data_IF_956233382470
#
_entry.id   IF_956233382470
#
_cell.length_a   1.000
_cell.length_b   1.000
_cell.length_c   1.000
_cell.angle_alpha   90.00
_cell.angle_beta   90.00
_cell.angle_gamma   90.00
#
_symmetry.space_group_name_H-M   'P 1'
#
loop_
_entity.id
_entity.type
_entity.pdbx_description
1 polymer ?
#
# COMPACT_ATOMS: atom_id res chain seq x y z
N UNK A 1 -9.16 20.46 -9.42
CA UNK A 1 -9.73 21.25 -8.22
C UNK A 1 -10.96 19.92 -7.67
N UNK A 2 -11.71 19.61 -8.36
CA UNK A 2 -12.88 18.67 -8.01
C UNK A 2 -12.27 17.02 -7.43
N UNK A 3 -12.00 16.97 -7.89
CA UNK A 3 -11.09 15.28 -7.61
C UNK A 3 -10.63 15.09 -6.21
N UNK A 4 -10.01 16.13 -5.72
CA UNK A 4 -9.14 16.62 -4.66
C UNK A 4 -10.31 16.63 -3.20
N UNK A 5 -11.28 17.79 -3.56
CA UNK A 5 -12.24 17.46 -2.78
C UNK A 5 -12.93 16.01 -2.23
N UNK A 6 -13.43 15.74 -3.23
CA UNK A 6 -13.99 14.53 -3.57
C UNK A 6 -13.39 13.57 -2.42
N UNK A 7 -11.49 12.86 -2.46
CA UNK A 7 -10.87 12.29 -1.64
C UNK A 7 -10.59 12.93 -0.25
N UNK A 8 -10.92 13.77 0.04
CA UNK A 8 -10.98 14.67 1.38
C UNK A 8 -12.33 14.48 1.83
N UNK A 9 -13.49 14.44 1.26
CA UNK A 9 -14.94 13.72 1.65
C UNK A 9 -15.13 12.63 1.90
N UNK A 10 -14.47 11.74 1.14
CA UNK A 10 -15.05 10.36 1.15
C UNK A 10 -14.27 9.61 2.12
N UNK A 11 -15.25 8.87 2.80
CA UNK A 11 -14.77 8.24 4.18
C UNK A 11 -14.16 6.97 3.90
N UNK A 12 -13.22 6.82 3.98
CA UNK A 12 -11.34 5.96 3.99
C UNK A 12 -11.98 4.79 3.66
N UNK A 13 -12.76 4.21 4.20
CA UNK A 13 -13.80 3.08 4.53
C UNK A 13 -14.32 2.60 2.96
N UNK A 14 -14.86 3.77 2.47
CA UNK A 14 -15.41 3.66 0.81
C UNK A 14 -14.35 3.59 -0.07
N UNK A 15 -13.17 4.45 0.31
CA UNK A 15 -12.61 4.19 -1.09
C UNK A 15 -11.44 3.20 -0.77
N UNK A 16 -11.10 2.37 0.61
CA UNK A 16 -10.77 1.12 0.90
C UNK A 16 -11.36 0.34 -0.20
N UNK A 17 -12.97 -0.08 0.31
CA UNK A 17 -13.48 -0.95 -0.31
C UNK A 17 -13.68 -0.55 -2.56
N UNK A 18 -14.17 0.41 -2.40
CA UNK A 18 -13.84 0.58 -4.11
C UNK A 18 -12.41 0.51 -4.55
N UNK A 19 -11.53 0.38 -3.94
CA UNK A 19 -10.18 0.16 -4.74
C UNK A 19 -9.90 -1.31 -4.62
N UNK A 20 -10.21 -1.78 -3.57
CA UNK A 20 -10.34 -3.58 -3.46
C UNK A 20 -11.06 -4.22 -4.21
N UNK A 21 -12.17 -3.38 -4.71
CA UNK A 21 -13.05 -4.09 -5.87
C UNK A 21 -12.71 -3.86 -7.34
N UNK A 22 -11.95 -2.80 -7.21
CA UNK A 22 -10.90 -2.46 -8.79
C UNK A 22 -10.03 -3.28 -8.58
N UNK A 23 -9.45 -4.02 -7.72
CA UNK A 23 -7.62 -4.62 -7.42
C UNK A 23 -8.21 -5.96 -8.35
N UNK A 24 -8.90 -6.63 -8.70
CA UNK A 24 -9.36 -8.02 -9.69
C UNK A 24 -9.00 -7.35 -11.20
N UNK A 25 -9.57 -6.30 -11.35
CA UNK A 25 -9.79 -5.62 -12.61
C UNK A 25 -8.47 -5.43 -12.78
N UNK A 26 -7.70 -4.43 -12.02
CA UNK A 26 -6.45 -4.11 -12.69
C UNK A 26 -5.28 -5.24 -12.60
N UNK A 27 -5.62 -6.79 -12.04
CA UNK A 27 -4.80 -7.42 -12.23
C UNK A 27 -5.14 -8.48 -13.27
N UNK A 28 -6.15 -8.31 -13.96
CA UNK A 28 -6.53 -8.50 -15.60
C UNK A 28 -5.90 -7.63 -16.65
N UNK A 29 -6.00 -6.40 -16.15
CA UNK A 29 -5.54 -5.91 -17.08
C UNK A 29 -4.39 -5.68 -17.24
N UNK A 30 -3.51 -6.09 -16.24
CA UNK A 30 -1.69 -5.81 -15.86
C UNK A 30 -1.25 -7.61 -16.70
N UNK A 31 -2.20 -8.74 -16.62
CA UNK A 31 -1.83 -9.79 -16.96
C UNK A 31 -2.17 -9.59 -19.01
N UNK A 32 -2.96 -9.10 -19.29
CA UNK A 32 -3.32 -8.22 -20.71
C UNK A 32 -2.14 -7.68 -21.55
N UNK A 33 -1.03 -6.86 -20.85
CA UNK A 33 0.07 -6.02 -21.28
C UNK A 33 0.97 -6.85 -21.99
N UNK A 34 1.24 -6.73 -23.53
CA UNK A 34 1.95 -7.26 -23.80
C UNK A 34 3.46 -7.11 -24.36
N UNK A 35 3.48 -5.55 -23.46
CA UNK A 35 5.01 -5.25 -23.64
C UNK A 35 5.57 -4.28 -22.23
N UNK A 36 5.77 -5.39 -21.49
CA UNK A 36 6.74 -4.85 -19.96
C UNK A 36 7.43 -5.90 -19.72
N UNK A 37 8.87 -5.94 -20.21
CA UNK A 37 9.27 -7.27 -19.76
C UNK A 37 9.85 -6.57 -18.35
N UNK A 38 10.03 -7.99 -17.18
CA UNK A 38 10.58 -8.18 -16.07
C UNK A 38 11.90 -7.75 -16.45
N UNK A 39 12.78 -6.51 -15.08
CA UNK A 39 14.27 -6.73 -14.66
C UNK A 39 14.86 -8.31 -14.77
N UNK A 40 16.09 -8.41 -15.43
CA UNK A 40 16.67 -9.59 -15.73
C UNK A 40 17.09 -10.04 -13.62
N UNK A 41 16.90 -9.18 -13.05
CA UNK A 41 17.32 -9.71 -11.48
C UNK A 41 15.53 -9.83 -10.78
N UNK A 42 14.54 -9.49 -11.62
CA UNK A 42 13.54 -9.93 -10.96
C UNK A 42 12.74 -11.05 -11.29
N UNK A 43 13.00 -11.54 -12.86
CA UNK A 43 13.10 -12.84 -13.50
C UNK A 43 13.77 -13.95 -12.72
N UNK A 44 15.31 -13.39 -12.68
CA UNK A 44 16.01 -14.44 -11.60
C UNK A 44 15.50 -15.23 -10.17
N UNK A 45 14.86 -13.93 -9.52
CA UNK A 45 14.22 -14.01 -8.26
C UNK A 45 13.22 -15.27 -7.90
N UNK A 46 12.32 -14.71 -9.45
CA UNK A 46 10.67 -15.50 -9.17
C UNK A 46 11.11 -16.80 -9.74
N UNK A 47 12.02 -17.57 -10.17
CA UNK A 47 12.50 -18.59 -10.28
C UNK A 47 12.62 -19.68 -8.55
N UNK A 48 12.85 -18.77 -8.04
CA UNK A 48 13.40 -19.34 -6.18
C UNK A 48 12.28 -18.88 -5.49
N UNK A 49 11.67 -17.82 -6.20
CA UNK A 49 10.08 -17.36 -5.05
C UNK A 49 9.12 -17.10 -5.68
N UNK A 50 8.00 -17.80 -5.24
CA UNK A 50 6.12 -17.76 -5.51
C UNK A 50 5.98 -16.18 -6.14
N UNK A 51 6.61 -15.51 -4.74
CA UNK A 51 6.03 -13.72 -4.87
C UNK A 51 7.56 -13.06 -4.37
N UNK A 52 7.16 -11.42 -5.13
CA UNK A 52 8.04 -10.82 -4.37
C UNK A 52 7.60 -9.65 -3.99
N UNK A 53 7.76 -9.58 -2.73
CA UNK A 53 6.67 -8.15 -2.16
C UNK A 53 7.55 -6.91 -1.18
N UNK A 54 7.22 -5.55 -1.87
CA UNK A 54 7.47 -4.89 -1.16
C UNK A 54 6.49 -4.19 0.19
N UNK A 55 7.36 -3.79 0.87
CA UNK A 55 6.72 -3.66 1.96
C UNK A 55 6.89 -2.10 2.16
N UNK A 56 5.95 -1.22 2.03
CA UNK A 56 6.08 0.39 2.30
C UNK A 56 5.34 0.65 3.34
N UNK A 57 5.84 1.94 4.52
CA UNK A 57 4.68 2.66 5.27
C UNK A 57 5.66 3.62 5.64
N UNK A 58 4.64 4.53 6.47
CA UNK A 58 4.84 5.73 7.05
C UNK A 58 3.68 6.06 8.06
N UNK A 59 4.41 7.27 9.32
CA UNK A 59 3.43 7.56 10.45
C UNK A 59 2.44 7.99 9.85
N UNK A 60 0.99 8.46 10.30
CA UNK A 60 0.31 8.99 10.08
C UNK A 60 0.56 10.95 9.98
N UNK A 61 1.18 11.17 11.16
CA UNK A 61 2.12 12.79 11.08
C UNK A 61 2.74 12.67 10.42
N UNK A 62 4.00 11.56 9.39
CA UNK A 62 4.91 12.27 8.86
C UNK A 62 4.06 12.41 7.59
N UNK A 63 3.07 11.62 6.69
CA UNK A 63 1.98 11.54 5.58
C UNK A 63 1.42 12.99 5.59
N UNK A 64 0.42 13.30 6.95
CA UNK A 64 -0.33 14.36 7.39
C UNK A 64 0.45 15.90 6.62
N UNK A 65 2.02 15.60 7.60
CA UNK A 65 2.79 16.54 7.10
C UNK A 65 3.40 17.30 5.86
N UNK A 66 3.51 16.38 5.21
CA UNK A 66 3.72 16.06 3.40
C UNK A 66 2.82 16.62 2.97
N UNK A 67 1.44 16.38 3.05
CA UNK A 67 0.34 17.21 2.77
C UNK A 67 -0.05 18.50 3.38
N UNK A 68 1.33 18.99 4.00
CA UNK A 68 0.59 20.62 4.64
C UNK A 68 -0.50 20.75 4.89
N UNK A 69 -1.10 19.67 5.88
CA UNK A 69 -2.20 19.40 6.36
C UNK A 69 -1.98 19.70 8.22
N UNK A 70 -0.65 19.31 8.84
CA UNK A 70 -0.65 19.84 9.94
C UNK A 70 0.46 20.70 10.01
N UNK A 71 1.27 21.48 9.29
CA UNK A 71 2.42 22.09 9.70
C UNK A 71 2.62 22.78 10.61
N UNK A 72 1.42 23.39 11.27
CA UNK A 72 1.42 24.20 12.37
C UNK A 72 1.11 23.31 13.44
N UNK A 73 0.97 22.38 13.40
CA UNK A 73 1.01 21.26 14.92
C UNK A 73 1.49 21.06 15.32
N UNK A 74 2.39 21.05 16.64
CA UNK A 74 3.46 20.51 17.44
C UNK A 74 3.53 19.04 16.42
N UNK A 75 5.07 18.13 16.62
CA UNK A 75 5.58 17.22 16.37
C UNK A 75 4.76 16.18 17.80
N UNK A 76 4.69 15.32 17.08
CA UNK A 76 4.29 13.66 18.12
C UNK A 76 2.62 14.11 18.72
N UNK A 77 1.84 14.66 17.62
CA UNK A 77 0.55 14.79 18.34
C UNK A 77 -0.67 14.08 17.52
N UNK A 78 0.04 13.12 16.05
CA UNK A 78 -0.69 11.93 15.81
C UNK A 78 -0.16 10.94 16.17
N UNK A 79 -1.15 9.72 16.56
CA UNK A 79 -0.87 8.42 16.59
C UNK A 79 -1.15 7.52 15.43
N UNK A 80 -0.47 7.24 14.97
CA UNK A 80 -0.88 5.86 14.03
C UNK A 80 0.12 5.32 13.00
N UNK A 81 0.09 4.51 11.93
CA UNK A 81 0.88 4.29 10.82
C UNK A 81 0.19 3.60 9.94
N UNK A 82 0.75 3.67 8.91
CA UNK A 82 -0.49 2.80 7.93
C UNK A 82 0.84 2.22 7.10
N UNK A 83 0.52 1.12 6.59
CA UNK A 83 1.65 0.27 5.71
C UNK A 83 0.35 -0.71 4.12
N UNK A 84 1.34 -0.71 3.11
CA UNK A 84 1.27 -1.81 2.17
C UNK A 84 2.05 -2.34 1.73
N UNK A 85 1.85 -3.40 1.57
CA UNK A 85 1.90 -4.62 1.05
C UNK A 85 2.06 -4.41 -0.63
N UNK A 86 2.84 -4.39 -1.39
CA UNK A 86 2.98 -4.64 -2.78
C UNK A 86 3.39 -5.62 -3.66
N UNK A 87 2.50 -6.29 -4.71
CA UNK A 87 3.29 -7.06 -5.62
C UNK A 87 4.03 -6.85 -6.02
N UNK A 88 5.90 -6.70 -6.42
CA UNK A 88 6.92 -6.47 -7.27
C UNK A 88 7.19 -6.10 -8.37
N UNK A 89 5.52 -7.51 -9.08
CA UNK A 89 5.67 -7.74 -10.65
C UNK A 89 4.36 -6.75 -11.24
N UNK A 90 3.57 -6.70 -10.36
CA UNK A 90 2.67 -6.18 -11.06
C UNK A 90 2.37 -4.29 -10.56
N UNK A 91 3.26 -4.08 -9.59
CA UNK A 91 3.04 -2.92 -8.38
C UNK A 91 1.96 -2.55 -7.85
N UNK A 92 0.80 -3.53 -8.23
CA UNK A 92 -0.73 -3.96 -7.50
C UNK A 92 -0.48 -4.12 -6.02
N UNK A 93 -1.17 -3.25 -4.86
CA UNK A 93 -1.00 -3.86 -3.70
C UNK A 93 -2.02 -4.43 -3.23
N UNK A 94 -0.84 -6.09 -2.55
CA UNK A 94 -1.84 -7.26 -1.82
C UNK A 94 -2.39 -7.07 -0.49
N UNK A 95 -2.13 -5.94 0.42
CA UNK A 95 -2.56 -5.67 1.63
C UNK A 95 -2.13 -4.34 2.03
N UNK A 96 -3.14 -3.59 2.58
CA UNK A 96 -3.18 -1.98 3.13
C UNK A 96 -3.70 -2.12 4.59
N UNK A 97 -2.49 -1.87 5.73
CA UNK A 97 -2.72 -1.88 6.88
C UNK A 97 -2.75 -0.65 7.71
N UNK A 98 -3.37 -0.59 8.91
CA UNK A 98 -3.66 0.53 9.39
C UNK A 98 -3.38 0.32 11.19
N UNK A 99 -2.33 0.76 11.63
CA UNK A 99 -1.60 0.57 13.16
C UNK A 99 -2.12 1.81 13.89
N UNK A 100 -2.83 1.47 14.95
CA UNK A 100 -3.17 2.92 16.07
C UNK A 100 -1.57 3.14 16.87
N UNK A 101 -0.67 2.06 16.85
CA UNK A 101 0.33 2.05 17.60
C UNK A 101 1.36 2.71 16.14
N UNK A 102 1.83 4.08 16.28
CA UNK A 102 3.03 4.51 16.10
C UNK A 102 4.52 3.72 15.64
N UNK A 103 4.45 3.17 16.79
CA UNK A 103 6.09 2.27 16.96
C UNK A 103 5.62 0.76 16.23
N UNK A 104 4.84 0.30 15.65
CA UNK A 104 4.35 -0.97 15.12
C UNK A 104 5.14 -1.48 14.23
N UNK A 105 6.22 -2.59 14.46
CA UNK A 105 7.13 -3.17 13.54
C UNK A 105 6.28 -3.24 12.24
N UNK A 106 7.24 -2.96 11.17
CA UNK A 106 6.59 -3.64 9.89
C UNK A 106 6.18 -4.80 9.69
N UNK A 107 6.05 -6.07 10.00
CA UNK A 107 6.30 -7.43 10.53
C UNK A 107 4.67 -8.01 10.44
N UNK A 108 4.01 -6.96 11.07
CA UNK A 108 2.70 -7.10 11.75
C UNK A 108 1.44 -7.00 10.49
N UNK A 109 1.71 -7.70 9.51
CA UNK A 109 0.61 -7.47 8.27
C UNK A 109 0.21 -8.23 8.37
N UNK A 110 -1.28 -7.93 8.25
CA UNK A 110 -2.16 -8.87 8.32
C UNK A 110 -2.96 -9.22 6.78
N UNK A 111 -2.53 -10.36 5.88
CA UNK A 111 -2.56 -10.79 5.38
C UNK A 111 -2.60 -12.38 4.61
N UNK A 112 -2.89 -12.51 3.61
CA UNK A 112 -2.60 -13.65 2.75
C UNK A 112 -1.26 -14.39 2.91
N UNK A 113 -0.57 -14.56 3.67
CA UNK A 113 1.03 -14.29 3.72
C UNK A 113 1.21 -15.91 4.33
N UNK A 114 2.04 -16.87 3.83
CA UNK A 114 2.17 -18.05 4.06
C UNK A 114 2.72 -17.70 5.83
N UNK A 115 2.13 -17.98 6.96
CA UNK A 115 2.68 -18.07 7.90
C UNK A 115 3.67 -19.36 8.05
N UNK A 116 5.22 -18.76 8.45
CA UNK A 116 6.54 -19.34 8.53
C UNK A 116 5.95 -20.47 9.02
N UNK A 117 6.07 -21.38 8.81
CA UNK A 117 6.03 -23.05 9.70
C UNK A 117 6.94 -23.08 10.95
#
# INVERSE_FOLDING_TARGET
>A
MVLSLIFLTLRAILFEKVFKELLPHFRQKWLMRKSRPLPDSVQFALKNFENIWIADGSTLEALFRKLESLSDFPIGQLSGKMGVIVDLVTHLPEEICFWENPKQADTHVRGRFPKNS
#
